data_IF_679530272192
#
_entry.id   IF_679530272192
#
_cell.length_a   1.000
_cell.length_b   1.000
_cell.length_c   1.000
_cell.angle_alpha   90.00
_cell.angle_beta   90.00
_cell.angle_gamma   90.00
#
_symmetry.space_group_name_H-M   'P 1'
#
loop_
_entity.id
_entity.type
_entity.pdbx_description
1 polymer ?
#
# COMPACT_ATOMS: atom_id res chain seq x y z
N UNK A 1 -14.66 28.48 6.11
CA UNK A 1 -15.01 27.50 6.80
C UNK A 1 -14.88 25.88 6.26
N UNK A 2 -13.39 25.51 6.07
CA UNK A 2 -13.05 23.95 6.09
C UNK A 2 -12.38 23.43 7.14
N UNK A 3 -13.29 22.62 7.53
CA UNK A 3 -13.24 21.81 8.68
C UNK A 3 -13.49 20.04 8.19
N UNK A 4 -14.18 20.48 7.76
CA UNK A 4 -14.96 18.97 7.15
C UNK A 4 -14.09 17.98 7.16
N UNK A 5 -12.81 18.01 5.93
CA UNK A 5 -12.51 16.98 5.11
C UNK A 5 -11.09 16.23 6.27
N UNK A 6 -11.03 16.71 7.58
CA UNK A 6 -9.98 15.87 7.86
C UNK A 6 -11.18 14.86 9.08
N UNK A 7 -12.04 14.93 9.85
CA UNK A 7 -12.93 14.34 10.31
C UNK A 7 -13.28 13.62 9.77
N UNK A 8 -13.93 13.51 8.05
CA UNK A 8 -14.02 12.60 7.43
C UNK A 8 -13.26 11.45 7.29
N UNK A 9 -11.85 11.49 6.95
CA UNK A 9 -10.75 10.46 6.62
C UNK A 9 -10.39 9.95 8.09
N UNK A 10 -10.29 11.14 8.84
CA UNK A 10 -10.16 10.08 10.46
C UNK A 10 -11.15 8.90 10.63
N UNK A 11 -12.62 9.27 10.05
CA UNK A 11 -13.63 8.28 10.65
C UNK A 11 -13.54 7.65 9.25
N UNK A 12 -12.92 7.47 8.35
CA UNK A 12 -12.91 6.40 7.46
C UNK A 12 -12.02 5.36 7.81
N UNK A 13 -10.87 6.17 8.22
CA UNK A 13 -9.65 5.31 8.36
C UNK A 13 -9.75 4.06 9.34
N UNK A 14 -10.35 4.65 10.40
CA UNK A 14 -10.94 4.03 12.05
C UNK A 14 -11.85 3.12 11.36
N UNK A 15 -13.09 2.96 10.35
CA UNK A 15 -13.66 2.03 10.43
C UNK A 15 -13.14 0.92 9.81
N UNK A 16 -12.31 1.26 8.71
CA UNK A 16 -11.96 0.23 7.91
C UNK A 16 -10.78 -0.85 8.94
N UNK A 17 -9.78 0.09 9.52
CA UNK A 17 -8.80 -0.63 10.64
C UNK A 17 -9.68 -1.42 11.51
N UNK A 18 -10.56 -1.08 12.27
CA UNK A 18 -11.58 -1.86 13.01
C UNK A 18 -12.51 -2.75 12.16
N UNK A 19 -12.77 -2.54 10.97
CA UNK A 19 -13.51 -3.51 10.11
C UNK A 19 -12.98 -5.36 9.90
N UNK A 20 -13.27 -6.19 10.24
CA UNK A 20 -12.68 -7.42 9.11
C UNK A 20 -12.44 -7.59 8.31
N UNK A 21 -11.38 -8.19 7.54
CA UNK A 21 -11.76 -8.55 6.11
C UNK A 21 -12.49 -9.77 5.58
N UNK A 22 -12.77 -9.72 4.88
CA UNK A 22 -13.62 -10.83 4.51
C UNK A 22 -12.93 -12.24 4.91
N UNK A 23 -13.20 -13.47 4.67
CA UNK A 23 -12.37 -14.49 5.31
C UNK A 23 -12.19 -14.79 3.75
N UNK A 24 -12.57 -15.13 2.97
CA UNK A 24 -12.28 -15.60 1.38
C UNK A 24 -11.65 -14.18 0.48
N UNK A 25 -11.55 -13.14 1.36
CA UNK A 25 -10.31 -12.16 0.29
C UNK A 25 -8.97 -12.40 1.01
N UNK A 26 -9.06 -12.69 2.28
CA UNK A 26 -7.83 -13.31 3.03
C UNK A 26 -7.44 -14.07 2.42
N UNK A 27 -8.22 -15.53 2.66
CA UNK A 27 -7.57 -16.98 1.54
C UNK A 27 -7.30 -16.85 0.15
N UNK A 28 -7.22 -16.14 -0.62
CA UNK A 28 -6.99 -15.82 -1.99
C UNK A 28 -5.19 -14.92 -1.55
N UNK A 29 -4.81 -14.45 -0.52
CA UNK A 29 -3.68 -13.68 -0.64
C UNK A 29 -2.46 -14.64 -0.07
N UNK A 30 -1.81 -15.15 -1.46
CA UNK A 30 -0.71 -16.37 -0.98
C UNK A 30 0.15 -15.87 0.03
N UNK A 31 1.70 -16.70 0.17
CA UNK A 31 2.56 -16.05 1.09
C UNK A 31 2.35 -16.65 2.57
N UNK A 32 3.56 -16.44 3.21
CA UNK A 32 3.96 -17.18 4.52
C UNK A 32 3.50 -16.34 5.66
N UNK A 33 3.19 -14.94 5.54
CA UNK A 33 2.84 -14.40 6.12
C UNK A 33 1.57 -14.45 7.15
N UNK A 34 2.09 -14.23 8.71
CA UNK A 34 0.48 -14.19 9.51
C UNK A 34 -0.99 -13.80 8.93
N UNK A 35 -1.68 -14.24 9.29
CA UNK A 35 -3.45 -14.09 8.62
C UNK A 35 -3.69 -12.38 9.36
N UNK A 36 -2.78 -11.88 10.31
CA UNK A 36 -3.57 -10.52 10.86
C UNK A 36 -2.32 -9.87 10.14
N UNK A 37 -0.87 -10.09 9.79
CA UNK A 37 -0.10 -8.93 8.65
C UNK A 37 -0.94 -8.96 7.30
N UNK A 38 -1.56 -10.08 6.74
CA UNK A 38 -2.21 -9.89 5.61
C UNK A 38 -3.35 -9.26 5.31
N UNK A 39 -4.08 -9.01 6.89
CA UNK A 39 -5.25 -8.88 6.75
C UNK A 39 -4.84 -7.05 7.07
N UNK A 40 -3.38 -6.68 8.19
CA UNK A 40 -3.52 -5.50 7.94
C UNK A 40 -3.22 -4.54 6.48
N UNK A 41 -2.22 -5.24 5.81
CA UNK A 41 -2.17 -4.74 4.81
C UNK A 41 -3.01 -4.43 3.63
N UNK A 42 -3.93 -4.66 3.55
CA UNK A 42 -5.34 -5.41 2.82
C UNK A 42 -6.08 -4.18 3.42
N UNK A 43 -5.83 -4.00 4.66
CA UNK A 43 -6.68 -2.65 5.55
C UNK A 43 -6.38 -1.41 5.23
N UNK A 44 -4.75 -1.08 5.05
CA UNK A 44 -4.55 0.21 5.01
C UNK A 44 -4.36 0.55 3.64
N UNK A 45 -4.39 -0.28 2.24
CA UNK A 45 -4.72 -0.02 0.54
C UNK A 45 -6.14 0.26 0.94
N UNK A 46 -7.15 -0.36 1.52
CA UNK A 46 -8.36 0.00 1.63
C UNK A 46 -8.56 1.54 2.47
N UNK A 47 -7.82 1.90 2.74
CA UNK A 47 -7.95 3.29 3.66
C UNK A 47 -7.79 4.51 2.25
N UNK A 48 -6.86 4.28 1.20
CA UNK A 48 -6.64 4.76 -0.03
C UNK A 48 -7.86 4.71 -0.89
N UNK A 49 -8.50 3.18 -0.56
CA UNK A 49 -10.21 3.34 -1.98
C UNK A 49 -10.86 3.40 -1.08
N UNK A 50 -11.51 4.46 0.11
CA UNK A 50 -12.65 4.40 1.27
C UNK A 50 -13.63 5.61 -0.01
N UNK A 51 -14.74 5.46 -0.26
CA UNK A 51 -15.26 6.25 -0.66
C UNK A 51 -15.48 7.56 0.20
N UNK A 52 -15.23 8.44 -0.35
CA UNK A 52 -15.98 10.17 -0.31
C UNK A 52 -14.16 10.33 0.13
N UNK A 53 -13.24 9.55 0.31
CA UNK A 53 -12.01 10.58 -0.27
C UNK A 53 -11.95 11.11 -1.45
N UNK A 54 -12.05 12.17 -1.78
CA UNK A 54 -11.49 12.95 -2.80
C UNK A 54 -9.72 13.00 -3.05
N UNK A 55 -9.45 11.50 -2.70
CA UNK A 55 -7.74 11.12 -3.05
C UNK A 55 -7.81 11.06 -4.38
N UNK A 56 -6.53 11.47 -5.06
CA UNK A 56 -6.15 12.04 -6.27
C UNK A 56 -6.36 11.13 -7.16
N UNK A 57 -6.32 9.70 -6.85
CA UNK A 57 -6.10 8.78 -7.61
C UNK A 57 -7.87 7.45 -7.20
N UNK A 58 -8.95 7.81 -6.63
CA UNK A 58 -9.60 6.68 -6.37
C UNK A 58 -10.48 6.60 -7.62
N UNK A 59 -10.83 6.60 -8.64
CA UNK A 59 -10.84 5.40 -9.69
C UNK A 59 -9.97 4.35 -10.13
N UNK A 60 -8.91 4.79 -10.00
CA UNK A 60 -7.59 4.32 -10.50
C UNK A 60 -6.93 2.93 -9.24
N UNK A 61 -6.82 3.55 -7.65
CA UNK A 61 -6.55 3.14 -6.89
C UNK A 61 -7.49 1.81 -6.69
N UNK A 62 -8.83 1.94 -6.76
CA UNK A 62 -9.78 0.83 -6.45
C UNK A 62 -9.58 -0.64 -6.91
N UNK A 63 -8.83 -0.83 -7.91
CA UNK A 63 -8.55 -2.15 -8.86
C UNK A 63 -7.02 -2.48 -8.23
N UNK A 64 -6.45 -1.54 -7.04
CA UNK A 64 -5.38 -2.82 -6.64
C UNK A 64 -5.52 -3.88 -5.56
N UNK A 65 -5.16 -4.88 -6.04
CA UNK A 65 -5.29 -5.99 -4.89
C UNK A 65 -4.31 -6.98 -4.15
N UNK A 66 -3.91 -6.97 -3.37
CA UNK A 66 -3.31 -7.60 -2.32
C UNK A 66 -3.68 -9.28 -2.78
N UNK A 67 -2.23 -9.84 -3.62
CA UNK A 67 -1.98 -11.00 -3.65
C UNK A 67 -1.12 -11.97 -3.08
N UNK A 68 -0.04 -11.43 -2.99
CA UNK A 68 0.93 -12.22 -1.60
C UNK A 68 1.47 -11.63 -0.81
N UNK A 69 1.72 -11.94 0.70
CA UNK A 69 2.68 -11.30 1.51
C UNK A 69 3.30 -12.22 2.34
N UNK A 70 4.55 -12.30 2.49
CA UNK A 70 5.85 -13.03 2.67
C UNK A 70 6.20 -12.12 4.05
N UNK A 71 6.81 -13.06 5.21
CA UNK A 71 7.70 -12.52 5.99
C UNK A 71 9.00 -13.66 5.66
N UNK A 72 10.01 -12.78 5.30
CA UNK A 72 11.28 -13.38 4.88
C UNK A 72 12.33 -13.80 6.21
N UNK A 73 13.23 -14.76 6.35
CA UNK A 73 13.91 -14.86 7.09
C UNK A 73 14.83 -13.70 7.93
N UNK A 74 14.78 -13.14 6.53
CA UNK A 74 15.74 -11.67 6.98
C UNK A 74 15.02 -10.75 7.60
N UNK A 75 13.61 -10.88 8.22
CA UNK A 75 13.06 -9.76 8.61
C UNK A 75 12.13 -8.70 7.97
N UNK A 76 12.59 -9.15 6.59
CA UNK A 76 12.35 -8.54 5.51
C UNK A 76 10.26 -9.22 5.58
N UNK A 77 9.26 -7.52 4.40
CA UNK A 77 8.70 -8.23 4.34
C UNK A 77 8.09 -7.89 2.51
N UNK A 78 8.27 -9.41 2.05
CA UNK A 78 7.41 -9.04 0.77
C UNK A 78 6.49 -9.13 0.53
N UNK A 79 5.40 -7.96 -0.20
CA UNK A 79 4.10 -8.19 -0.83
C UNK A 79 4.41 -7.76 -2.02
N UNK A 80 2.96 -8.75 -2.50
CA UNK A 80 2.32 -8.42 -4.16
C UNK A 80 1.35 -7.59 -4.01
N UNK A 81 1.08 -6.86 -4.91
CA UNK A 81 -0.24 -6.04 -5.31
C UNK A 81 -0.52 -6.19 -6.89
N UNK A 82 -1.34 -6.54 -7.37
CA UNK A 82 -2.26 -6.68 -8.70
C UNK A 82 -2.77 -5.27 -9.07
N UNK A 83 -2.83 -4.46 -10.07
CA UNK A 83 -3.72 -3.90 -10.62
C UNK A 83 -4.16 -4.41 -12.25
N UNK A 84 -5.00 -4.39 -12.57
CA UNK A 84 -5.39 -4.14 -13.78
C UNK A 84 -5.69 -2.36 -14.65
N UNK A 85 -4.80 -2.17 -15.80
CA UNK A 85 -4.69 -1.21 -16.59
C UNK A 85 -6.52 -1.29 -17.10
N UNK A 86 -6.97 0.47 -16.73
CA UNK A 86 -8.36 0.50 -16.63
C UNK A 86 -8.20 2.17 -18.05
N UNK A 87 -8.97 2.51 -18.80
CA UNK A 87 -9.03 3.26 -19.75
C UNK A 87 -8.44 5.01 -18.67
N UNK A 88 -8.92 4.74 -17.70
CA UNK A 88 -9.01 6.14 -16.43
C UNK A 88 -7.22 6.20 -16.53
N UNK A 89 -6.30 5.21 -16.22
CA UNK A 89 -5.09 5.24 -15.92
C UNK A 89 -4.30 5.79 -17.56
N UNK A 90 -4.63 5.76 -18.36
CA UNK A 90 -4.29 5.98 -19.65
C UNK A 90 -3.91 7.23 -19.61
N UNK A 91 -2.59 7.79 -20.60
CA UNK A 91 -2.21 9.00 -20.98
C UNK A 91 -3.09 9.58 -22.32
N UNK A 92 -2.23 10.56 -22.65
CA UNK A 92 -3.03 11.21 -24.31
C UNK A 92 -2.61 10.40 -25.66
N UNK A 93 -1.28 9.41 -25.07
CA UNK A 93 -1.31 8.38 -25.90
C UNK A 93 -1.70 6.68 -25.61
N UNK A 94 -2.45 7.04 -25.06
CA UNK A 94 -3.54 5.61 -24.77
C UNK A 94 -2.57 4.79 -23.59
N UNK A 95 -1.13 5.00 -23.24
CA UNK A 95 -0.63 4.21 -22.72
C UNK A 95 -0.53 4.60 -21.09
N UNK A 96 -0.25 3.28 -20.23
CA UNK A 96 -0.51 3.97 -18.96
C UNK A 96 0.48 5.39 -18.18
N UNK A 97 -0.50 6.12 -17.66
CA UNK A 97 0.45 7.58 -17.36
C UNK A 97 1.10 6.95 -15.91
N UNK A 98 2.47 7.69 -16.20
CA UNK A 98 3.16 7.63 -15.31
C UNK A 98 3.14 8.02 -14.15
N UNK A 99 2.44 8.49 -13.66
CA UNK A 99 2.09 9.48 -12.58
C UNK A 99 0.57 8.20 -11.88
N UNK A 100 -0.21 7.63 -12.89
CA UNK A 100 -1.08 6.42 -12.78
C UNK A 100 -0.11 5.33 -11.69
N UNK A 101 0.98 5.45 -12.10
CA UNK A 101 1.95 3.67 -11.69
C UNK A 101 2.82 4.87 -10.84
N UNK A 102 3.22 5.70 -10.47
CA UNK A 102 3.73 6.52 -9.18
C UNK A 102 2.77 6.51 -7.80
N UNK A 103 1.05 6.93 -8.00
CA UNK A 103 0.47 6.68 -7.48
C UNK A 103 0.34 5.22 -6.39
N UNK A 104 -0.06 4.25 -7.13
CA UNK A 104 0.01 2.92 -6.94
C UNK A 104 1.56 2.31 -6.41
N UNK A 105 2.11 2.75 -6.48
CA UNK A 105 3.37 2.61 -6.14
C UNK A 105 3.89 3.14 -4.96
N UNK A 106 3.34 4.39 -4.72
CA UNK A 106 2.89 5.02 -3.06
C UNK A 106 2.08 4.44 -2.32
N UNK A 107 0.95 3.89 -2.72
CA UNK A 107 0.40 3.50 -1.98
C UNK A 107 0.60 1.80 -1.54
N UNK A 108 0.87 0.98 -2.76
CA UNK A 108 1.61 -0.38 -2.56
C UNK A 108 2.72 -0.62 -1.21
N UNK A 109 3.49 0.63 -1.59
CA UNK A 109 5.05 0.78 -0.53
C UNK A 109 4.09 1.23 1.12
N UNK A 110 3.51 1.99 0.89
CA UNK A 110 3.19 2.24 2.28
C UNK A 110 1.79 1.45 2.92
N UNK A 111 1.15 0.68 1.81
CA UNK A 111 0.55 -0.83 2.93
C UNK A 111 1.83 -1.63 3.54
N UNK A 112 2.88 -1.95 2.24
CA UNK A 112 3.79 -2.79 2.75
C UNK A 112 4.39 -2.51 3.77
N UNK A 113 5.11 -1.30 4.02
CA UNK A 113 5.51 -0.55 5.13
C UNK A 113 4.84 -0.64 6.13
N UNK A 114 3.46 -0.72 6.41
CA UNK A 114 2.42 -0.57 7.04
C UNK A 114 2.48 -1.87 7.89
N UNK A 115 2.41 -3.00 7.15
CA UNK A 115 2.55 -4.28 7.49
C UNK A 115 3.43 -5.03 8.26
N UNK A 116 4.92 -4.19 7.65
CA UNK A 116 6.16 -4.89 8.23
C UNK A 116 5.85 -4.40 9.86
N UNK A 117 5.74 -3.02 9.81
CA UNK A 117 5.85 -1.98 10.73
C UNK A 117 4.95 -3.31 12.07
N UNK A 118 3.67 -3.08 11.70
CA UNK A 118 2.56 -3.92 12.86
C UNK A 118 3.45 -5.39 13.25
N UNK A 119 3.94 -6.12 11.85
CA UNK A 119 4.86 -7.63 12.00
C UNK A 119 5.73 -7.06 13.07
N UNK A 120 6.49 -6.01 13.28
CA UNK A 120 7.11 -5.95 14.22
C UNK A 120 7.54 -5.83 15.40
N UNK A 121 6.39 -4.26 15.40
CA UNK A 121 5.96 -3.35 16.87
C UNK A 121 4.64 -3.73 17.53
N UNK A 122 3.63 -4.67 16.65
CA UNK A 122 2.03 -5.18 17.12
C UNK A 122 1.03 -4.07 16.40
N UNK A 123 -0.28 -4.20 17.20
CA UNK A 123 -1.27 -3.20 16.57
C UNK A 123 -0.91 -1.58 16.83
N UNK A 124 -0.09 -0.95 18.03
CA UNK A 124 0.07 0.33 18.10
C UNK A 124 1.26 0.71 17.37
N UNK A 125 2.02 0.05 16.47
CA UNK A 125 2.44 0.53 15.16
C UNK A 125 1.83 1.02 14.01
N UNK A 126 1.75 2.69 14.06
CA UNK A 126 1.06 3.19 12.62
C UNK A 126 2.39 3.72 11.94
N UNK A 127 2.49 3.02 10.61
CA UNK A 127 2.94 3.69 9.61
C UNK A 127 2.57 5.22 9.66
N UNK A 128 3.63 6.26 9.63
CA UNK A 128 3.17 7.58 9.17
C UNK A 128 3.14 7.63 7.75
N UNK A 129 3.81 8.96 7.54
CA UNK A 129 3.56 9.47 6.44
C UNK A 129 4.93 9.15 5.59
N UNK A 130 4.16 8.88 4.38
CA UNK A 130 5.48 9.18 3.10
C UNK A 130 6.08 10.28 3.03
N UNK A 131 7.51 10.28 3.43
CA UNK A 131 8.79 10.84 3.61
C UNK A 131 9.67 11.12 2.07
N UNK A 132 9.86 9.97 1.28
CA UNK A 132 10.14 10.49 -0.02
C UNK A 132 10.13 9.48 -0.69
N UNK A 133 9.82 9.64 -1.85
CA UNK A 133 9.24 8.21 -3.15
C UNK A 133 10.03 8.92 -4.25
N UNK A 134 11.09 7.75 -4.58
CA UNK A 134 11.53 8.37 -5.52
C UNK A 134 11.52 7.17 -7.07
N UNK A 135 11.16 7.48 -8.31
CA UNK A 135 10.73 6.45 -9.05
C UNK A 135 11.28 6.46 -10.78
N UNK A 136 11.83 5.28 -11.21
CA UNK A 136 12.35 5.14 -12.45
C UNK A 136 11.36 4.88 -13.27
N UNK A 137 11.05 4.83 -14.26
CA UNK A 137 10.19 4.55 -15.37
C UNK A 137 10.97 3.77 -16.73
N UNK A 138 11.15 2.51 -16.86
CA UNK A 138 11.93 1.78 -17.96
C UNK A 138 10.87 1.44 -18.85
N UNK A 139 9.85 0.83 -19.16
CA UNK A 139 9.47 0.77 -20.25
C UNK A 139 7.57 0.70 -20.38
N UNK A 140 6.92 2.13 -19.89
CA UNK A 140 5.44 2.28 -20.06
C UNK A 140 4.52 2.15 -21.27
N UNK A 141 5.18 2.24 -21.78
CA UNK A 141 5.07 2.84 -23.62
C UNK A 141 3.96 1.03 -23.96
N UNK A 142 3.76 0.20 -23.67
CA UNK A 142 3.62 -1.20 -24.17
C UNK A 142 2.07 -1.33 -23.05
N UNK A 143 1.68 -0.63 -22.02
CA UNK A 143 1.00 -1.00 -20.77
C UNK A 143 -0.21 -0.46 -22.12
N UNK A 144 -1.26 -1.25 -21.82
CA UNK A 144 -2.91 -0.51 -22.50
C UNK A 144 -4.45 -1.19 -21.74
N UNK A 145 -5.00 -0.73 -21.68
CA UNK A 145 -6.18 -1.75 -20.99
C UNK A 145 -6.03 -2.73 -20.89
N UNK A 146 -6.43 -3.61 -19.94
CA UNK A 146 -6.37 -4.73 -19.76
C UNK A 146 -4.98 -5.60 -19.25
N UNK A 147 -4.14 -4.65 -19.40
CA UNK A 147 -2.74 -5.17 -19.13
C UNK A 147 -2.64 -5.18 -17.41
N UNK A 148 -1.87 -6.37 -17.10
CA UNK A 148 -2.23 -6.39 -15.50
C UNK A 148 -0.60 -6.43 -14.99
N UNK A 149 -0.31 -5.24 -14.09
CA UNK A 149 0.53 -4.96 -13.50
C UNK A 149 0.83 -5.67 -11.96
N UNK A 150 2.21 -6.30 -11.88
CA UNK A 150 2.48 -6.72 -10.27
C UNK A 150 3.35 -5.87 -10.21
N UNK A 151 2.83 -4.96 -8.38
CA UNK A 151 3.76 -4.43 -7.92
C UNK A 151 4.38 -4.77 -6.62
N UNK A 152 5.82 -5.68 -6.81
CA UNK A 152 6.34 -6.22 -5.64
C UNK A 152 7.07 -4.92 -4.86
N UNK A 153 6.56 -5.07 -3.27
CA UNK A 153 6.89 -4.57 -2.35
C UNK A 153 7.91 -5.10 -1.65
N UNK A 154 9.69 -4.74 -1.26
CA UNK A 154 10.09 -5.13 -0.49
C UNK A 154 10.12 -4.38 0.24
N UNK A 155 9.67 -4.66 1.93
CA UNK A 155 9.58 -3.42 3.19
C UNK A 155 10.40 -4.23 4.09
N UNK A 156 11.59 -3.42 4.43
CA UNK A 156 12.15 -3.42 5.90
C UNK A 156 11.48 -3.02 7.41
N UNK A 157 12.05 -3.48 8.80
CA UNK A 157 11.53 -2.95 9.50
C UNK A 157 12.08 -1.33 10.53
N UNK A 158 11.22 -0.75 10.41
CA UNK A 158 11.87 1.01 10.92
C UNK A 158 13.20 0.83 11.78
N UNK A 159 14.21 1.45 11.27
CA UNK A 159 15.51 1.96 11.98
C UNK A 159 15.55 2.69 11.99
N UNK A 160 15.94 3.40 13.59
CA UNK A 160 15.81 5.27 13.90
C UNK A 160 14.30 5.73 13.37
N UNK A 161 13.72 5.43 13.07
CA UNK A 161 11.87 5.70 12.99
C UNK A 161 11.69 5.60 11.49
N UNK A 162 12.56 5.64 10.93
CA UNK A 162 12.41 5.68 9.33
C UNK A 162 12.32 3.87 8.35
N UNK A 163 11.02 3.81 7.85
CA UNK A 163 10.73 2.52 7.49
C UNK A 163 10.96 2.71 5.89
N UNK A 164 11.83 1.70 5.44
CA UNK A 164 11.97 1.93 3.87
C UNK A 164 11.75 0.47 2.95
N UNK A 165 11.43 0.84 2.17
CA UNK A 165 10.66 -0.10 1.13
C UNK A 165 11.34 0.35 -0.54
N UNK A 166 11.17 -0.54 -1.48
CA UNK A 166 11.70 -0.73 -2.42
C UNK A 166 10.04 -1.31 -3.41
N UNK A 167 9.67 -0.88 -4.70
CA UNK A 167 8.95 -1.22 -5.13
C UNK A 167 9.65 -1.75 -6.77
N UNK A 168 9.47 -3.31 -7.20
CA UNK A 168 9.48 -3.32 -8.49
C UNK A 168 8.19 -3.29 -9.71
N UNK A 169 8.02 -2.71 -10.33
CA UNK A 169 6.46 -2.82 -11.21
C UNK A 169 6.78 -3.40 -12.32
N UNK A 170 6.12 -5.06 -12.52
CA UNK A 170 6.66 -5.90 -13.88
C UNK A 170 4.69 -5.84 -14.31
N UNK A 171 5.11 -6.41 -15.60
CA UNK A 171 3.66 -6.37 -16.43
C UNK A 171 3.66 -8.22 -16.75
N UNK A 172 2.76 -8.10 -15.70
CA UNK A 172 2.46 -9.45 -15.62
C UNK A 172 2.73 -10.86 -16.41
N UNK A 173 2.31 -10.42 -18.07
CA UNK A 173 1.92 -11.62 -19.27
C UNK A 173 3.65 -11.35 -19.54
N UNK A 174 4.51 -10.09 -19.82
CA UNK A 174 5.15 -10.25 -20.55
C UNK A 174 6.93 -10.74 -19.40
N UNK A 175 6.46 -10.32 -18.29
CA UNK A 175 7.88 -10.23 -16.83
C UNK A 175 8.60 -9.35 -17.08
N UNK A 176 8.21 -8.29 -17.79
CA UNK A 176 9.14 -6.94 -18.08
C UNK A 176 8.93 -5.78 -16.76
N UNK A 177 10.23 -5.35 -16.71
CA UNK A 177 10.51 -4.47 -15.75
C UNK A 177 9.60 -3.45 -16.21
N UNK A 178 8.93 -2.59 -15.62
CA UNK A 178 8.09 -1.43 -16.04
C UNK A 178 8.60 -0.22 -15.28
N UNK A 179 8.68 -0.50 -14.10
CA UNK A 179 9.26 0.74 -12.96
C UNK A 179 9.40 0.47 -11.72
N UNK A 180 10.50 0.93 -11.41
CA UNK A 180 10.89 0.72 -9.90
C UNK A 180 11.19 2.18 -8.67
N UNK A 181 10.81 2.18 -7.85
CA UNK A 181 10.19 3.04 -6.84
C UNK A 181 11.10 2.51 -5.55
N UNK A 182 11.95 3.57 -5.21
CA UNK A 182 12.25 3.47 -3.99
C UNK A 182 11.77 4.55 -2.75
N UNK A 183 11.30 3.80 -1.60
CA UNK A 183 10.25 4.72 -0.76
C UNK A 183 10.61 4.87 0.89
N UNK A 184 10.52 5.91 1.53
CA UNK A 184 10.83 6.00 2.93
C UNK A 184 9.43 6.54 3.33
N UNK A 185 8.95 5.85 4.49
CA UNK A 185 8.21 6.13 5.36
C UNK A 185 8.73 6.45 6.88
N UNK A 186 7.95 7.40 7.57
CA UNK A 186 8.35 7.49 8.85
C UNK A 186 7.21 6.80 9.91
N UNK A 187 7.66 5.73 10.69
CA UNK A 187 7.04 5.16 11.76
C UNK A 187 6.58 6.22 12.24
N UNK A 188 5.37 6.55 13.33
CA UNK A 188 4.80 7.28 14.47
C UNK A 188 5.15 6.40 15.18
N UNK A 189 6.09 7.26 16.19
CA UNK A 189 5.96 6.77 17.45
C UNK A 189 4.80 7.55 18.60
N UNK A 190 3.84 6.43 19.15
CA UNK A 190 2.56 7.01 19.83
C UNK A 190 3.90 6.75 21.54
N UNK A 191 4.02 8.16 21.73
CA UNK A 191 4.45 7.86 23.49
C UNK A 191 3.59 7.19 24.36
N UNK A 192 3.88 6.99 24.98
CA UNK A 192 3.49 5.40 26.17
C UNK A 192 2.78 6.38 26.92
N UNK A 193 2.36 7.71 26.68
CA UNK A 193 1.64 8.49 27.70
C UNK A 193 0.50 9.52 27.50
N UNK A 194 -0.21 8.77 26.48
CA UNK A 194 -1.82 9.49 25.76
C UNK A 194 -2.57 7.89 25.89
N UNK A 195 -2.25 7.12 26.31
CA UNK A 195 -3.80 6.53 26.55
C UNK A 195 -3.80 6.28 27.91
N UNK A 196 -5.37 6.83 28.11
CA UNK A 196 -6.42 6.98 29.44
C UNK A 196 -5.99 5.34 29.96
N UNK A 197 -5.66 5.03 31.29
CA UNK A 197 -5.54 3.58 31.71
C UNK A 197 -6.88 2.99 32.21
N UNK A 198 -7.61 2.81 31.70
CA UNK A 198 -9.16 2.68 32.31
C UNK A 198 -9.65 1.16 31.20
N UNK A 199 -8.46 0.87 30.41
CA UNK A 199 -8.76 -0.51 29.66
C UNK A 199 -7.79 -1.44 29.90
N UNK A 200 -7.51 -1.77 30.68
CA UNK A 200 -6.94 -3.29 31.32
C UNK A 200 -7.32 -4.41 32.15
#
# INVERSE_FOLDING_TARGET
>A
MVHAPVESFVRNSRRILNTPVAPHRLARIAGSAPQAVKEYAVKWLDIYHAPGNSCFAMPMASESVVTRVELTDSVELVMECEVEVTAEMLDAEGKAANSFLFSVIDEATSSAVTAIDFASRGPDAVSGVSLYLNTSFHNPAYLCVGSVLRFICTARPSVGGVTNCTCEVFDAKTSRLVATGVFSGMAQRISAGSLPASRL
#
